data_IF_097455842457
#
_entry.id   IF_097455842457
#
_cell.length_a   1.000
_cell.length_b   1.000
_cell.length_c   1.000
_cell.angle_alpha   90.00
_cell.angle_beta   90.00
_cell.angle_gamma   90.00
#
_symmetry.space_group_name_H-M   'P 1'
#
loop_
_entity.id
_entity.type
_entity.pdbx_description
1 polymer ?
#
# COMPACT_ATOMS: atom_id res chain seq x y z
N UNK A 1 10.05 7.53 -9.86
CA UNK A 1 9.15 5.99 -10.44
C UNK A 1 7.64 6.66 -9.39
N UNK A 2 6.45 6.75 -10.39
CA UNK A 2 5.49 6.54 -9.80
C UNK A 2 4.66 5.89 -9.12
N UNK A 3 4.63 5.28 -7.65
CA UNK A 3 4.39 4.47 -6.76
C UNK A 3 2.89 3.89 -6.83
N UNK A 4 2.37 5.28 -6.76
CA UNK A 4 0.69 4.98 -6.92
C UNK A 4 0.31 5.52 -8.38
N UNK A 5 0.88 4.10 -9.19
CA UNK A 5 0.16 4.11 -10.48
C UNK A 5 -0.31 2.98 -11.15
N UNK A 6 -0.99 2.90 -12.46
CA UNK A 6 -2.00 2.17 -13.00
C UNK A 6 -1.85 1.02 -12.51
N UNK A 7 -0.58 -0.28 -12.31
CA UNK A 7 -0.34 -0.93 -12.20
C UNK A 7 -0.43 -1.47 -10.98
N UNK A 8 0.02 -0.48 -9.79
CA UNK A 8 -0.54 -0.38 -8.26
C UNK A 8 -2.05 -0.96 -8.01
N UNK A 9 -2.93 0.08 -9.32
CA UNK A 9 -4.26 0.28 -8.81
C UNK A 9 -4.59 -1.50 -9.84
N UNK A 10 -3.70 -2.20 -10.28
CA UNK A 10 -4.22 -3.66 -11.00
C UNK A 10 -4.12 -4.41 -9.79
N UNK A 11 -2.80 -4.18 -9.26
CA UNK A 11 -2.67 -5.13 -8.14
C UNK A 11 -3.58 -5.62 -7.06
N UNK A 12 -3.88 -4.18 -6.57
CA UNK A 12 -5.02 -3.90 -5.46
C UNK A 12 -6.85 -4.53 -6.35
N UNK A 13 -6.67 -4.65 -7.43
CA UNK A 13 -8.06 -5.07 -7.89
C UNK A 13 -8.09 -6.66 -7.99
N UNK A 14 -6.91 -6.96 -8.61
CA UNK A 14 -6.36 -8.74 -8.46
C UNK A 14 -6.89 -8.75 -7.04
N UNK A 15 -6.02 -8.23 -6.32
CA UNK A 15 -6.08 -8.65 -4.52
C UNK A 15 -7.76 -8.69 -4.49
N UNK A 16 -8.71 -7.64 -4.73
CA UNK A 16 -9.66 -7.85 -4.29
C UNK A 16 -10.90 -9.08 -5.04
N UNK A 17 -9.95 -9.21 -5.94
CA UNK A 17 -11.08 -10.11 -6.84
C UNK A 17 -12.49 -9.53 -7.53
N UNK A 18 -11.96 -7.84 -7.84
CA UNK A 18 -12.55 -6.87 -8.70
C UNK A 18 -12.08 -6.37 -9.82
N UNK A 19 -12.56 -6.16 -10.91
CA UNK A 19 -12.21 -5.83 -12.17
C UNK A 19 -11.87 -4.34 -12.01
N UNK A 20 -11.03 -3.54 -12.58
CA UNK A 20 -10.98 -2.41 -12.40
C UNK A 20 -11.45 -1.74 -13.18
N UNK A 21 -11.74 -2.03 -14.26
CA UNK A 21 -12.50 -1.38 -15.33
C UNK A 21 -11.40 -0.82 -16.72
N UNK A 22 -11.34 0.17 -17.56
CA UNK A 22 -10.10 0.32 -18.28
C UNK A 22 -9.34 1.66 -17.51
N UNK A 23 -8.73 1.17 -16.87
CA UNK A 23 -7.60 2.15 -16.35
C UNK A 23 -6.92 2.80 -17.25
N UNK A 24 -6.53 4.00 -17.30
CA UNK A 24 -5.91 5.20 -17.78
C UNK A 24 -5.23 6.28 -17.14
N UNK A 25 -4.28 7.14 -17.95
CA UNK A 25 -3.86 8.53 -17.24
C UNK A 25 -4.60 9.64 -17.64
N UNK A 26 -5.48 10.60 -17.05
CA UNK A 26 -5.98 11.55 -17.25
C UNK A 26 -5.50 12.26 -17.96
N UNK A 27 -6.13 13.74 -17.94
CA UNK A 27 -5.30 14.89 -18.62
C UNK A 27 -4.78 15.57 -17.43
N UNK A 28 -5.03 15.20 -16.27
CA UNK A 28 -4.35 16.18 -14.89
C UNK A 28 -3.12 14.94 -14.18
N UNK A 29 -2.84 14.33 -14.84
CA UNK A 29 -1.86 13.39 -14.71
C UNK A 29 -1.94 12.44 -13.89
N UNK A 30 -3.29 12.11 -13.51
CA UNK A 30 -3.56 10.61 -12.44
C UNK A 30 -4.33 9.83 -12.64
N UNK A 31 -4.22 8.61 -12.08
CA UNK A 31 -5.00 7.18 -12.22
C UNK A 31 -6.45 7.47 -12.51
N UNK A 32 -6.90 7.18 -13.66
CA UNK A 32 -8.30 7.21 -13.81
C UNK A 32 -8.88 5.83 -14.68
N UNK A 33 -10.18 5.59 -14.17
CA UNK A 33 -10.85 4.67 -14.48
C UNK A 33 -12.60 4.67 -15.51
N UNK A 34 -12.37 4.03 -16.10
CA UNK A 34 -13.92 4.24 -17.17
C UNK A 34 -14.41 2.58 -16.44
N UNK A 35 -15.71 3.06 -16.29
CA UNK A 35 -16.56 1.13 -16.28
C UNK A 35 -16.69 0.13 -15.31
N UNK A 36 -15.81 1.25 -14.00
CA UNK A 36 -15.81 0.51 -12.30
C UNK A 36 -16.75 0.82 -11.45
N UNK A 37 -17.46 1.89 -12.16
CA UNK A 37 -18.87 2.81 -10.99
C UNK A 37 -20.01 2.91 -12.35
N UNK A 38 -20.67 2.08 -12.80
CA UNK A 38 -21.81 2.67 -13.84
C UNK A 38 -21.79 2.69 -15.23
N UNK A 39 -20.44 2.83 -15.14
CA UNK A 39 -19.71 3.66 -16.70
C UNK A 39 -19.71 4.33 -16.42
N UNK A 40 -19.42 5.29 -15.56
CA UNK A 40 -18.98 6.74 -15.28
C UNK A 40 -16.91 6.53 -15.10
N UNK A 41 -16.79 7.87 -15.97
CA UNK A 41 -15.49 7.94 -15.40
C UNK A 41 -15.32 8.36 -14.04
N UNK A 42 -14.32 7.56 -13.13
CA UNK A 42 -13.35 7.85 -11.80
C UNK A 42 -12.02 8.29 -11.75
N UNK A 43 -11.98 9.20 -11.46
CA UNK A 43 -10.43 9.70 -11.12
C UNK A 43 -9.96 10.11 -9.93
N UNK A 44 -8.39 9.83 -9.67
CA UNK A 44 -7.76 10.28 -8.62
C UNK A 44 -7.96 8.43 -7.80
N UNK A 45 -6.23 7.59 -7.61
CA UNK A 45 -5.62 6.84 -6.59
C UNK A 45 -6.80 6.12 -5.51
N UNK A 46 -6.78 7.36 -4.59
CA UNK A 46 -7.28 6.88 -3.53
C UNK A 46 -9.30 6.62 -3.42
N UNK A 47 -9.53 7.16 -4.74
CA UNK A 47 -10.75 7.16 -4.67
C UNK A 47 -11.28 5.90 -5.62
N UNK A 48 -10.18 5.63 -6.48
CA UNK A 48 -10.34 4.02 -7.49
C UNK A 48 -10.08 2.98 -6.23
N UNK A 49 -9.47 3.25 -5.25
CA UNK A 49 -9.22 2.17 -4.48
C UNK A 49 -10.34 1.95 -3.80
N UNK A 50 -10.63 2.88 -2.79
CA UNK A 50 -11.90 2.84 -2.42
C UNK A 50 -13.12 2.39 -3.36
N UNK A 51 -13.35 2.54 -4.29
CA UNK A 51 -14.28 2.54 -5.34
C UNK A 51 -14.34 0.59 -5.71
N UNK A 52 -12.97 -0.09 -5.47
CA UNK A 52 -12.85 -1.40 -5.46
C UNK A 52 -12.82 -2.09 -4.64
N UNK A 53 -12.48 -1.67 -3.72
CA UNK A 53 -12.88 -1.74 -2.10
C UNK A 53 -14.85 -1.88 -2.06
N UNK A 54 -15.49 -0.91 -2.02
CA UNK A 54 -16.92 -1.07 -2.25
C UNK A 54 -17.41 -1.91 -3.20
N UNK A 55 -16.73 -2.19 -4.35
CA UNK A 55 -17.37 -3.57 -5.29
C UNK A 55 -16.81 -4.85 -5.14
N UNK A 56 -16.07 -4.79 -3.95
CA UNK A 56 -15.59 -6.32 -3.60
C UNK A 56 -16.50 -7.12 -2.77
N UNK A 57 -16.12 -8.24 -2.39
CA UNK A 57 -16.82 -9.19 -1.49
C UNK A 57 -16.65 -9.03 -0.06
N UNK A 58 -15.22 -7.85 -0.05
CA UNK A 58 -14.41 -7.33 1.45
C UNK A 58 -14.51 -6.66 1.58
N UNK A 59 -15.70 -5.50 1.47
CA UNK A 59 -16.03 -3.98 2.11
C UNK A 59 -15.67 -4.02 3.76
N UNK A 60 -15.35 -4.70 4.57
CA UNK A 60 -15.03 -4.64 5.72
C UNK A 60 -13.35 -4.21 5.86
N UNK A 61 -12.53 -4.55 4.54
CA UNK A 61 -11.25 -3.68 4.85
C UNK A 61 -11.40 -2.78 4.32
N UNK A 62 -12.37 -2.17 4.75
CA UNK A 62 -11.74 -0.19 4.56
C UNK A 62 -11.87 -0.07 6.01
N UNK A 63 -12.10 -0.80 7.14
CA UNK A 63 -12.31 -0.60 8.33
C UNK A 63 -13.74 -0.84 9.19
N UNK A 64 -14.04 -1.45 10.01
CA UNK A 64 -15.71 -1.72 10.78
C UNK A 64 -16.12 -0.75 11.63
N UNK A 65 -15.48 0.22 11.57
CA UNK A 65 -15.71 1.56 12.85
C UNK A 65 -14.87 2.98 12.25
N UNK A 66 -16.07 3.65 12.49
CA UNK A 66 -15.51 5.24 11.98
C UNK A 66 -13.14 5.41 12.22
N UNK A 67 -13.13 5.39 13.22
CA UNK A 67 -11.87 5.51 13.50
C UNK A 67 -10.35 4.82 12.44
N UNK A 68 -11.01 3.60 12.63
CA UNK A 68 -10.72 2.32 10.85
C UNK A 68 -10.32 2.78 9.81
N UNK A 69 -11.47 3.67 9.67
CA UNK A 69 -12.14 4.04 8.58
C UNK A 69 -11.49 5.41 7.92
N UNK A 70 -11.45 6.02 9.05
CA UNK A 70 -10.59 7.72 8.77
C UNK A 70 -9.11 6.84 8.46
N UNK A 71 -8.11 6.37 9.65
CA UNK A 71 -6.65 6.11 9.39
C UNK A 71 -6.54 5.42 7.92
N UNK A 72 -7.62 4.52 7.61
CA UNK A 72 -6.93 3.70 6.66
C UNK A 72 -7.17 5.04 5.67
N UNK A 73 -8.17 6.14 5.09
CA UNK A 73 -8.21 6.84 4.57
C UNK A 73 -6.95 7.79 4.04
N UNK A 74 -6.47 7.94 5.97
CA UNK A 74 -4.94 8.89 5.81
C UNK A 74 -4.12 8.16 5.19
N UNK A 75 -3.95 6.88 5.43
CA UNK A 75 -2.76 6.06 4.61
C UNK A 75 -3.10 6.56 3.51
N UNK A 76 -4.01 5.81 2.50
CA UNK A 76 -4.42 6.15 1.09
C UNK A 76 -3.36 7.27 1.06
N UNK A 77 -3.83 8.93 1.25
CA UNK A 77 -3.68 9.72 1.19
C UNK A 77 -2.05 9.89 1.35
N UNK A 78 -1.58 9.12 2.15
CA UNK A 78 -0.43 9.57 2.48
C UNK A 78 0.77 8.56 1.36
N UNK A 79 0.18 7.57 1.30
CA UNK A 79 0.91 6.81 -0.57
C UNK A 79 0.85 7.59 -1.51
N UNK A 80 -0.11 8.59 -1.46
CA UNK A 80 -0.05 9.51 -3.02
C UNK A 80 0.78 10.62 -2.45
N UNK A 81 0.81 11.29 -1.60
CA UNK A 81 1.39 12.55 -0.95
C UNK A 81 2.92 11.95 -0.85
N UNK A 82 3.06 11.64 -0.18
CA UNK A 82 4.32 10.61 0.45
C UNK A 82 5.12 9.87 -0.39
N UNK A 83 5.09 8.80 0.21
CA UNK A 83 5.54 7.13 -0.82
C UNK A 83 5.72 7.71 -2.29
N UNK A 84 4.64 7.97 -2.82
CA UNK A 84 4.69 8.05 -4.11
C UNK A 84 5.86 8.90 -5.09
N UNK A 85 6.32 10.00 -3.93
CA UNK A 85 7.87 10.68 -4.57
C UNK A 85 8.81 10.58 -3.47
N UNK A 86 8.77 9.54 -2.91
CA UNK A 86 10.23 8.79 -2.32
C UNK A 86 11.21 8.20 -3.55
N UNK A 87 11.06 8.62 -4.54
CA UNK A 87 12.48 8.29 -5.22
C UNK A 87 13.21 9.36 -5.01
N UNK A 88 12.81 10.57 -4.56
CA UNK A 88 14.01 11.20 -3.95
C UNK A 88 14.29 10.54 -2.43
N UNK A 89 15.29 11.17 -2.26
CA UNK A 89 16.12 10.37 -0.89
C UNK A 89 16.28 10.76 -0.01
N UNK A 90 15.99 12.20 0.81
CA UNK A 90 14.89 12.93 1.44
C UNK A 90 14.05 12.27 1.83
N UNK A 91 13.01 12.08 0.74
CA UNK A 91 11.87 11.82 0.93
C UNK A 91 11.50 10.32 1.27
N UNK A 92 12.27 9.30 0.54
CA UNK A 92 12.59 7.63 1.28
C UNK A 92 12.75 7.79 2.66
N UNK A 93 14.41 8.83 3.02
CA UNK A 93 14.26 8.12 4.81
C UNK A 93 13.33 8.87 5.36
N UNK A 94 12.73 9.82 4.89
CA UNK A 94 11.59 10.27 5.98
C UNK A 94 10.32 9.16 6.36
N UNK A 95 9.80 8.67 4.85
CA UNK A 95 8.56 7.73 4.87
C UNK A 95 9.04 6.40 5.36
N UNK A 96 10.62 5.80 5.42
CA UNK A 96 11.04 4.71 5.86
C UNK A 96 10.72 5.03 7.62
N UNK A 97 11.13 5.99 7.86
CA UNK A 97 11.34 6.47 9.72
C UNK A 97 9.67 6.70 10.08
N UNK A 98 8.61 7.30 9.47
CA UNK A 98 7.45 7.91 9.53
C UNK A 98 7.18 6.29 9.79
N UNK A 99 7.11 5.40 8.57
CA UNK A 99 6.41 4.39 8.86
C UNK A 99 6.93 3.12 10.46
N UNK A 100 8.29 3.16 10.32
CA UNK A 100 9.09 2.58 11.55
C UNK A 100 7.98 3.16 12.45
N UNK A 101 8.31 4.10 12.53
CA UNK A 101 7.49 4.98 14.35
C UNK A 101 6.01 4.36 14.38
N UNK A 102 5.27 4.13 13.41
CA UNK A 102 3.77 4.11 13.36
C UNK A 102 3.33 2.40 13.66
N UNK A 103 4.01 1.85 13.05
CA UNK A 103 4.53 0.44 13.18
C UNK A 103 4.98 -0.41 14.52
N UNK A 104 5.74 0.57 15.56
CA UNK A 104 6.29 0.22 16.62
C UNK A 104 5.13 -0.57 17.22
N UNK A 105 3.96 0.06 17.96
CA UNK A 105 3.21 -0.61 18.84
C UNK A 105 2.01 -1.24 17.97
N UNK A 106 2.02 -1.62 16.45
CA UNK A 106 0.86 -1.80 15.93
C UNK A 106 0.96 -3.11 14.83
N UNK A 107 0.62 -3.78 14.70
CA UNK A 107 0.30 -5.08 14.19
C UNK A 107 0.36 -4.47 12.12
N UNK A 108 -0.26 -3.35 11.67
CA UNK A 108 -1.02 -2.96 10.57
C UNK A 108 -1.18 -1.38 10.89
N UNK A 109 -0.63 -0.48 9.58
CA UNK A 109 -1.15 0.65 9.58
C UNK A 109 -2.07 1.70 10.41
N UNK A 110 -3.46 0.85 10.33
CA UNK A 110 -4.53 1.34 10.72
C UNK A 110 -4.80 0.84 12.64
N UNK A 111 -3.88 -0.46 12.92
CA UNK A 111 -3.96 -1.16 13.88
C UNK A 111 -4.21 -2.26 14.20
N UNK A 112 -4.81 -3.05 14.92
CA UNK A 112 -4.86 -4.86 14.92
C UNK A 112 -5.24 -4.94 14.32
N UNK A 113 -5.97 -5.06 13.03
CA UNK A 113 -6.33 -5.71 11.88
C UNK A 113 -5.95 -5.06 10.45
N UNK A 114 -5.74 -5.87 9.22
CA UNK A 114 -5.21 -5.56 8.08
C UNK A 114 -6.64 -4.67 7.62
N UNK A 115 -5.98 -3.18 6.86
CA UNK A 115 -6.82 -2.77 6.27
C UNK A 115 -6.57 -2.52 4.79
N UNK A 116 -7.06 -1.82 3.64
CA UNK A 116 -6.83 -1.87 1.83
C UNK A 116 -5.76 -1.03 2.14
N UNK A 117 -5.23 -0.06 3.36
CA UNK A 117 -4.15 1.05 3.33
C UNK A 117 -3.10 0.29 3.73
N UNK A 118 -2.87 -1.01 3.68
CA UNK A 118 -1.48 -1.99 4.32
C UNK A 118 -1.31 -2.87 2.91
N UNK A 119 -2.28 -3.37 2.06
CA UNK A 119 -2.04 -3.81 0.76
C UNK A 119 -1.51 -2.60 -0.21
N UNK A 120 -2.23 -1.68 -0.03
CA UNK A 120 -1.20 0.01 -0.49
C UNK A 120 -0.01 0.18 -0.65
N UNK A 121 0.06 0.32 0.75
CA UNK A 121 1.45 0.42 1.02
C UNK A 121 2.58 -0.45 0.80
N UNK A 122 2.27 -1.59 0.88
CA UNK A 122 3.14 -2.93 0.49
C UNK A 122 3.23 -2.86 -0.74
N UNK A 123 2.46 -2.53 -1.70
CA UNK A 123 2.71 -2.16 -3.20
C UNK A 123 3.72 -0.76 -3.39
N UNK A 124 3.26 -0.29 -2.54
CA UNK A 124 4.23 1.26 -2.76
C UNK A 124 5.32 0.97 -2.30
N UNK A 125 5.49 0.70 -1.52
CA UNK A 125 6.92 0.42 -0.76
C UNK A 125 7.83 -0.47 -0.78
N UNK A 126 7.25 -2.09 -1.72
CA UNK A 126 7.91 -2.82 -1.97
C UNK A 126 9.35 -2.85 -2.60
N UNK A 127 9.50 -1.90 -4.04
CA UNK A 127 10.75 -1.70 -5.16
C UNK A 127 11.88 -0.53 -3.65
N UNK A 128 11.36 -0.30 -2.55
CA UNK A 128 12.18 0.16 -1.66
C UNK A 128 12.77 -0.40 -0.66
N UNK A 129 12.05 -1.26 -0.25
CA UNK A 129 12.24 -2.47 0.65
C UNK A 129 13.64 -3.45 -0.10
N UNK A 130 12.99 -3.81 -1.41
CA UNK A 130 13.61 -4.74 -2.28
C UNK A 130 15.32 -3.93 -2.51
N UNK A 131 15.29 -2.74 -2.28
CA UNK A 131 16.78 -1.94 -2.12
C UNK A 131 17.69 -2.00 -1.33
N UNK A 132 17.12 -1.99 -0.07
CA UNK A 132 17.76 -1.87 1.13
C UNK A 132 18.39 -3.48 1.51
N UNK A 133 19.16 -2.52 2.30
CA UNK A 133 20.88 -3.21 3.03
C UNK A 133 20.24 -3.88 4.22
N UNK A 134 20.66 -5.48 4.19
CA UNK A 134 20.44 -5.85 5.82
C UNK A 134 19.94 -5.57 7.00
N UNK A 135 21.50 -4.14 6.96
CA UNK A 135 21.39 -3.06 8.04
C UNK A 135 20.37 -2.18 7.97
N UNK A 136 20.06 -1.46 6.90
CA UNK A 136 18.89 -0.64 6.97
C UNK A 136 17.20 -1.27 7.39
N UNK A 137 17.36 -2.24 6.97
CA UNK A 137 16.13 -3.25 7.29
C UNK A 137 15.83 -3.26 8.56
N UNK A 138 17.57 -3.50 9.70
CA UNK A 138 17.37 -3.85 10.87
C UNK A 138 17.16 -2.40 11.50
N UNK A 139 17.60 -0.86 11.20
CA UNK A 139 17.27 0.28 11.55
C UNK A 139 16.12 0.59 10.89
N UNK A 140 15.25 -0.09 10.13
CA UNK A 140 13.55 0.05 10.46
C UNK A 140 13.19 -1.22 10.41
N UNK A 141 13.31 -1.72 11.61
CA UNK A 141 12.51 -3.17 12.25
C UNK A 141 11.25 -3.58 12.44
N UNK A 142 10.87 -2.10 12.50
CA UNK A 142 8.90 -2.65 12.69
C UNK A 142 8.37 -2.26 11.27
N UNK A 143 9.06 -1.50 10.50
CA UNK A 143 8.69 -1.65 9.27
C UNK A 143 8.88 -2.96 8.50
N UNK A 144 10.30 -3.30 8.95
CA UNK A 144 10.68 -4.47 8.10
C UNK A 144 10.04 -5.82 8.68
N UNK A 145 9.27 -5.88 9.76
CA UNK A 145 8.52 -6.85 10.32
C UNK A 145 6.93 -7.11 9.75
N UNK A 146 6.53 -5.36 9.77
CA UNK A 146 5.50 -5.95 8.93
C UNK A 146 5.13 -5.60 7.92
N UNK A 147 5.94 -5.46 6.83
CA UNK A 147 6.15 -5.94 5.25
C UNK A 147 6.58 -7.46 5.31
N UNK A 148 7.46 -7.77 6.22
CA UNK A 148 8.03 -9.54 6.35
C UNK A 148 6.31 -9.95 6.73
N UNK A 149 5.65 -9.59 7.59
CA UNK A 149 4.20 -10.08 7.26
C UNK A 149 3.42 -10.10 6.21
N UNK A 150 2.99 -8.85 5.60
CA UNK A 150 2.57 -8.53 4.63
C UNK A 150 2.78 -9.59 3.49
N UNK A 151 3.48 -9.96 3.19
CA UNK A 151 4.17 -10.53 1.83
C UNK A 151 3.78 -12.43 2.21
N UNK A 152 3.86 -12.40 3.42
CA UNK A 152 2.99 -13.94 3.31
C UNK A 152 1.84 -14.02 3.07
N UNK A 153 1.13 -13.72 2.60
CA UNK A 153 -0.08 -13.28 1.81
C UNK A 153 0.28 -13.71 0.19
N UNK A 154 0.43 -15.11 -0.19
CA UNK A 154 0.11 -14.88 -1.29
C UNK A 154 -0.65 -14.28 -2.45
N UNK A 155 -2.03 -14.17 -1.47
CA UNK A 155 -2.97 -13.58 -2.86
C UNK A 155 -2.77 -12.17 -3.01
N UNK A 156 -2.09 -11.34 -1.55
CA UNK A 156 -1.67 -10.19 -1.72
C UNK A 156 -0.10 -9.73 -2.76
N UNK A 157 0.76 -10.86 -1.99
CA UNK A 157 2.32 -11.11 -2.59
C UNK A 157 1.92 -11.09 -4.32
N UNK A 158 1.03 -12.03 -4.48
CA UNK A 158 1.12 -12.03 -6.36
C UNK A 158 2.02 -12.56 -7.11
N UNK A 159 2.43 -11.99 -8.14
CA UNK A 159 3.71 -12.41 -8.64
C UNK A 159 5.07 -11.51 -7.89
N UNK A 160 5.11 -10.68 -7.10
CA UNK A 160 5.94 -10.46 -6.79
C UNK A 160 6.69 -10.97 -5.84
N UNK A 161 8.31 -10.71 -5.92
CA UNK A 161 9.73 -10.97 -5.47
C UNK A 161 9.17 -11.68 -3.47
N UNK A 162 9.55 -12.18 -2.87
CA UNK A 162 9.59 -12.40 -1.67
C UNK A 162 10.79 -12.19 -1.30
N UNK A 163 10.62 -10.83 -0.80
CA UNK A 163 12.06 -10.25 0.13
C UNK A 163 12.62 -10.99 1.65
N UNK A 164 13.63 -11.27 1.28
CA UNK A 164 14.22 -12.10 2.67
C UNK A 164 14.47 -11.03 3.88
N UNK A 165 14.18 -11.08 5.25
CA UNK A 165 14.24 -10.59 6.24
C UNK A 165 15.11 -11.74 7.04
N UNK A 166 16.19 -11.77 7.39
CA UNK A 166 17.08 -12.62 8.26
C UNK A 166 17.18 -12.16 9.24
N UNK A 167 16.02 -12.28 10.56
CA UNK A 167 15.98 -12.19 11.85
C UNK A 167 17.05 -12.49 12.59
N UNK A 168 17.80 -13.03 12.08
CA UNK A 168 18.98 -13.46 13.32
C UNK A 168 20.40 -12.43 13.38
N UNK A 169 20.24 -11.22 12.08
CA UNK A 169 20.58 -10.41 12.25
C UNK A 169 19.28 -8.49 12.16
N UNK A 170 18.30 -8.78 12.77
CA UNK A 170 17.85 -7.57 13.12
C UNK A 170 18.04 -7.19 14.48
N UNK A 171 18.34 -8.06 15.59
CA UNK A 171 18.75 -7.97 16.90
C UNK A 171 20.02 -7.90 17.50
N UNK A 172 20.61 -7.46 16.75
CA UNK A 172 22.27 -7.50 16.88
C UNK A 172 22.59 -6.23 16.88
#
# INVERSE_FOLDING_TARGET
MVLCSIECVQRISEYLDVSPGKLYVSENNTVATSGLVNNQSTEGFSTIVQALVKNSKYPAILGDDAVTQALTRQWLEYAVLCVNYADNSANEKRVLKELNTVLKMSTYVSGTKKTIADATLYYAVHGIMQRLTPQEKAEHVHLSRWFDNMQQDEKLRQTMDLINFNMMHLYL
#
